data_IF_074610417487
#
_entry.id   IF_074610417487
#
_cell.length_a   1.000
_cell.length_b   1.000
_cell.length_c   1.000
_cell.angle_alpha   90.00
_cell.angle_beta   90.00
_cell.angle_gamma   90.00
#
_symmetry.space_group_name_H-M   'P 1'
#
loop_
_entity.id
_entity.type
_entity.pdbx_description
1 polymer ?
#
# COMPACT_ATOMS: atom_id res chain seq x y z
N UNK A 1 1.67 -6.64 11.79
CA UNK A 1 2.38 -6.42 10.58
C UNK A 1 2.40 -4.64 10.08
N UNK A 2 2.73 -3.91 10.42
CA UNK A 2 2.21 -2.17 10.74
C UNK A 2 2.35 -1.65 8.99
N UNK A 3 1.45 -1.16 8.39
CA UNK A 3 1.90 -0.59 7.04
C UNK A 3 3.07 0.36 6.92
N UNK A 4 3.69 0.23 5.76
CA UNK A 4 4.93 1.28 6.19
C UNK A 4 3.79 2.85 5.26
N UNK A 5 4.78 3.93 6.49
CA UNK A 5 4.18 5.10 6.37
C UNK A 5 4.82 5.89 4.84
N UNK A 6 3.97 6.56 4.26
CA UNK A 6 4.19 7.52 3.17
C UNK A 6 5.47 8.20 3.56
N UNK A 7 5.52 8.96 4.80
CA UNK A 7 6.60 9.44 5.06
C UNK A 7 7.62 8.84 5.42
N UNK A 8 7.93 7.93 5.72
CA UNK A 8 9.33 6.64 6.29
C UNK A 8 9.94 6.20 5.19
N UNK A 9 9.12 5.83 3.73
CA UNK A 9 9.58 5.59 2.56
C UNK A 9 10.02 6.35 1.99
N UNK A 10 9.50 7.89 1.91
CA UNK A 10 9.93 9.02 1.60
C UNK A 10 11.31 9.50 2.48
N UNK A 11 11.61 9.77 3.63
CA UNK A 11 12.38 9.68 4.57
C UNK A 11 13.77 8.71 4.43
N UNK A 12 13.59 7.59 4.29
CA UNK A 12 14.44 6.46 3.91
C UNK A 12 14.98 6.41 2.55
N UNK A 13 14.30 6.93 1.41
CA UNK A 13 14.81 7.39 0.45
C UNK A 13 15.65 8.58 0.25
N UNK A 14 15.46 9.68 0.54
CA UNK A 14 16.11 10.62 0.96
C UNK A 14 17.47 10.65 1.71
N UNK A 15 17.22 9.92 2.39
CA UNK A 15 18.43 9.57 3.53
C UNK A 15 19.70 8.75 3.15
N UNK A 16 19.55 7.97 1.50
CA UNK A 16 20.51 7.52 0.13
C UNK A 16 20.58 7.94 -0.97
N UNK A 17 20.09 9.66 -1.00
CA UNK A 17 20.53 10.41 -1.63
C UNK A 17 19.40 10.55 -2.80
N UNK A 18 18.80 10.07 -2.95
CA UNK A 18 17.64 10.05 -3.60
C UNK A 18 16.68 11.24 -3.25
N UNK A 19 16.08 11.87 -3.99
CA UNK A 19 14.91 12.99 -4.20
C UNK A 19 13.72 12.53 -4.51
N UNK A 20 12.93 12.72 -3.83
CA UNK A 20 11.44 13.08 -4.32
C UNK A 20 10.77 14.42 -5.46
N UNK A 21 10.62 13.70 -6.73
CA UNK A 21 10.05 14.60 -7.60
C UNK A 21 8.59 14.38 -8.10
N UNK A 22 7.74 13.52 -7.59
CA UNK A 22 6.30 13.51 -7.73
C UNK A 22 5.54 12.40 -6.69
N UNK A 23 3.91 12.81 -6.55
CA UNK A 23 3.41 11.40 -6.59
C UNK A 23 2.51 11.43 -6.97
N UNK A 24 1.82 10.25 -6.97
CA UNK A 24 0.25 9.66 -7.73
C UNK A 24 -0.58 9.00 -6.88
N UNK A 25 -1.75 9.50 -6.62
CA UNK A 25 -2.84 8.22 -6.04
C UNK A 25 -3.59 7.64 -7.17
N UNK A 26 -3.04 6.92 -7.89
CA UNK A 26 -2.95 5.79 -9.18
C UNK A 26 -3.43 4.61 -8.72
N UNK A 27 -2.76 4.70 -7.72
CA UNK A 27 -2.81 3.02 -6.98
C UNK A 27 -3.88 3.71 -5.06
N UNK A 28 -4.58 4.79 -4.95
CA UNK A 28 -5.37 4.67 -3.78
C UNK A 28 -6.69 3.67 -3.73
N UNK A 29 -6.81 3.34 -2.97
CA UNK A 29 -7.89 2.86 -2.63
C UNK A 29 -8.82 3.59 -1.49
N UNK A 30 -10.18 3.88 -1.46
CA UNK A 30 -11.11 4.28 -0.54
C UNK A 30 -11.54 3.34 0.26
N UNK A 31 -11.45 1.98 -0.31
CA UNK A 31 -12.27 1.03 0.38
C UNK A 31 -11.08 0.47 0.99
N UNK A 32 -10.48 0.54 1.00
CA UNK A 32 -8.94 -0.15 1.98
C UNK A 32 -9.05 0.21 3.43
N UNK A 33 -9.57 -0.05 4.52
CA UNK A 33 -9.35 0.77 5.48
C UNK A 33 -7.80 0.12 6.39
N UNK A 34 -7.44 -0.47 5.76
CA UNK A 34 -6.24 -0.64 6.49
C UNK A 34 -6.74 -2.10 7.84
N UNK A 35 -7.43 -2.19 7.80
CA UNK A 35 -8.03 -2.84 9.06
C UNK A 35 -8.17 -4.13 8.67
N UNK A 36 -7.38 -5.15 8.71
CA UNK A 36 -7.69 -6.45 8.32
C UNK A 36 -6.70 -7.46 8.93
N UNK A 37 -7.18 -8.25 9.31
CA UNK A 37 -6.96 -9.63 10.28
C UNK A 37 -5.61 -9.93 9.91
N UNK A 38 -4.99 -10.36 9.10
CA UNK A 38 -3.82 -10.44 8.12
C UNK A 38 -3.32 -9.56 7.51
N UNK A 39 -3.77 -8.08 7.83
CA UNK A 39 -3.08 -6.96 7.18
C UNK A 39 -3.37 -6.74 5.62
N UNK A 40 -2.66 -6.38 5.23
CA UNK A 40 -2.74 -5.57 3.54
C UNK A 40 -2.79 -7.36 2.90
N UNK A 41 -2.04 -8.55 2.84
CA UNK A 41 -2.02 -9.75 2.09
C UNK A 41 -3.64 -10.48 2.75
N UNK A 42 -4.58 -9.98 3.12
CA UNK A 42 -5.69 -10.05 3.66
C UNK A 42 -6.46 -9.93 2.08
N UNK A 43 -6.09 -9.05 1.46
CA UNK A 43 -6.81 -8.23 -0.04
C UNK A 43 -6.29 -9.06 -1.03
N UNK A 44 -7.03 -8.52 -2.29
CA UNK A 44 -6.15 -9.23 -3.45
C UNK A 44 -4.49 -8.70 -3.57
N UNK A 45 -4.08 -9.45 -4.58
CA UNK A 45 -3.69 -10.82 -5.23
C UNK A 45 -4.32 -12.13 -4.47
N UNK A 46 -3.77 -11.74 -3.01
CA UNK A 46 -2.76 -12.80 -2.16
C UNK A 46 -4.50 -13.91 -1.51
N UNK A 47 -5.25 -12.71 -0.90
CA UNK A 47 -6.27 -13.60 -0.50
C UNK A 47 -6.16 -14.54 0.53
N UNK A 48 -5.08 -14.08 1.64
CA UNK A 48 -4.44 -14.89 2.96
C UNK A 48 -5.69 -15.29 3.78
N UNK A 49 -6.68 -14.78 3.18
CA UNK A 49 -7.42 -15.89 4.31
C UNK A 49 -8.56 -16.86 3.34
N UNK A 50 -8.44 -16.96 2.23
CA UNK A 50 -8.71 -17.91 1.27
C UNK A 50 -10.18 -17.83 1.21
N UNK A 51 -11.38 -18.79 1.79
CA UNK A 51 -12.69 -18.32 1.61
C UNK A 51 -13.40 -17.63 2.52
N UNK A 52 -12.67 -17.85 3.97
CA UNK A 52 -13.35 -17.32 4.97
C UNK A 52 -13.93 -15.68 4.23
N UNK A 53 -14.70 -15.22 4.67
CA UNK A 53 -15.34 -14.04 3.89
C UNK A 53 -14.63 -13.27 2.73
N UNK A 54 -14.66 -14.03 1.53
CA UNK A 54 -13.59 -14.07 0.60
C UNK A 54 -14.69 -13.07 -0.77
N UNK A 55 -15.60 -12.65 -0.44
CA UNK A 55 -16.33 -12.09 -1.77
C UNK A 55 -16.40 -10.42 -0.76
N UNK A 56 -16.01 -10.55 0.38
CA UNK A 56 -16.26 -9.46 0.99
C UNK A 56 -14.55 -8.66 0.70
N UNK A 57 -13.70 -9.10 1.09
CA UNK A 57 -12.35 -8.73 0.35
C UNK A 57 -12.18 -8.89 -1.28
N UNK A 58 -12.81 -9.41 -2.23
CA UNK A 58 -12.95 -9.18 -3.30
C UNK A 58 -13.69 -8.15 -3.89
N UNK A 59 -14.53 -7.42 -3.11
CA UNK A 59 -15.48 -6.29 -3.43
C UNK A 59 -14.49 -5.02 -2.69
N UNK A 60 -13.54 -4.75 -1.73
CA UNK A 60 -12.47 -4.03 -1.15
C UNK A 60 -11.55 -3.58 -2.83
N UNK A 61 -11.27 -5.18 -3.39
CA UNK A 61 -10.03 -4.85 -4.43
C UNK A 61 -8.80 -5.02 -3.64
N UNK A 62 -7.47 -4.64 -4.17
CA UNK A 62 -6.29 -4.46 -3.86
C UNK A 62 -6.16 -3.66 -3.10
N UNK A 63 -5.18 -3.44 -2.07
CA UNK A 63 -4.45 -2.87 -1.04
C UNK A 63 -4.15 -1.34 -1.62
N UNK A 64 -4.65 -0.25 -0.77
CA UNK A 64 -4.45 1.32 -0.94
C UNK A 64 -2.73 1.51 -0.88
N UNK A 65 -2.17 1.94 -1.81
CA UNK A 65 -0.80 2.32 -2.18
C UNK A 65 -0.27 3.35 -2.65
N UNK A 66 0.89 3.68 -2.06
CA UNK A 66 1.41 5.21 -2.04
C UNK A 66 2.13 4.93 -3.43
N UNK A 67 2.44 5.79 -4.38
CA UNK A 67 3.01 6.19 -5.72
C UNK A 67 3.81 6.92 -5.17
N UNK A 68 5.27 7.02 -5.51
CA UNK A 68 6.44 7.75 -5.20
C UNK A 68 7.25 7.82 -6.22
N UNK A 69 7.76 8.84 -7.05
CA UNK A 69 8.80 8.98 -7.97
C UNK A 69 9.43 9.79 -7.23
N UNK A 70 10.99 9.25 -7.42
CA UNK A 70 12.37 9.83 -7.35
C UNK A 70 13.43 9.88 -8.25
N UNK A 71 14.54 10.88 -8.46
CA UNK A 71 15.37 11.21 -8.69
C UNK A 71 16.40 10.75 -8.06
N UNK A 72 17.91 10.66 -8.77
CA UNK A 72 19.00 10.36 -7.89
C UNK A 72 20.17 10.62 -9.05
N UNK A 73 21.16 11.76 -8.81
CA UNK A 73 21.69 12.39 -9.70
C UNK A 73 23.21 11.87 -9.91
#
# INVERSE_FOLDING_TARGET
MDTVSQSLAIEVAERVGFKLVGSSEINANPKDTKDHPRGVWTLLPNLRLGEEDRDKYIQIGESDRMTLLFTKD
#
